data_IF_868821459220
#
_entry.id   IF_868821459220
#
_cell.length_a   1.000
_cell.length_b   1.000
_cell.length_c   1.000
_cell.angle_alpha   90.00
_cell.angle_beta   90.00
_cell.angle_gamma   90.00
#
_symmetry.space_group_name_H-M   'P 1'
#
loop_
_entity.id
_entity.type
_entity.pdbx_description
1 polymer ?
#
# COMPACT_ATOMS: atom_id res chain seq x y z
N UNK A 1 -48.27 24.14 46.48
CA UNK A 1 -48.23 24.14 45.40
C UNK A 1 -47.42 25.22 44.50
N UNK A 2 -47.71 26.18 45.00
CA UNK A 2 -47.15 27.84 43.98
C UNK A 2 -45.52 27.78 44.48
N UNK A 3 -45.59 27.36 45.54
CA UNK A 3 -43.91 28.07 45.78
C UNK A 3 -42.76 27.14 45.23
N UNK A 4 -43.29 25.52 45.05
CA UNK A 4 -42.34 24.77 44.27
C UNK A 4 -42.16 25.21 42.73
N UNK A 5 -43.25 25.99 41.90
CA UNK A 5 -43.17 26.37 40.47
C UNK A 5 -42.44 27.14 40.31
N UNK A 6 -41.87 28.33 41.35
CA UNK A 6 -41.41 29.44 41.13
C UNK A 6 -40.09 28.97 41.41
N UNK A 7 -39.78 28.24 42.25
CA UNK A 7 -38.28 27.47 42.42
C UNK A 7 -37.41 26.97 41.26
N UNK A 8 -38.16 26.29 40.43
CA UNK A 8 -38.21 25.75 39.28
C UNK A 8 -37.99 26.81 38.09
N UNK A 9 -38.88 27.65 37.93
CA UNK A 9 -38.57 28.48 37.15
C UNK A 9 -37.32 29.61 37.01
N UNK A 10 -37.31 29.79 38.18
CA UNK A 10 -35.74 30.68 38.08
C UNK A 10 -34.73 30.14 38.36
N UNK A 11 -34.72 28.60 38.75
CA UNK A 11 -33.01 27.55 38.18
C UNK A 11 -32.95 27.52 36.57
N UNK A 12 -34.24 27.17 35.68
CA UNK A 12 -34.66 27.15 35.14
C UNK A 12 -33.83 28.70 33.65
N UNK A 13 -34.35 29.89 34.34
CA UNK A 13 -33.83 31.16 34.12
C UNK A 13 -32.63 31.35 34.14
N UNK A 14 -31.72 30.79 35.14
CA UNK A 14 -30.25 31.06 35.63
C UNK A 14 -29.53 30.03 34.53
N UNK A 15 -29.56 28.74 34.73
CA UNK A 15 -29.22 28.07 33.56
C UNK A 15 -29.28 28.66 31.88
N UNK A 16 -30.42 28.93 31.72
CA UNK A 16 -30.65 29.47 30.31
C UNK A 16 -29.53 30.75 30.07
N UNK A 17 -29.17 31.40 31.21
CA UNK A 17 -28.37 33.16 31.27
C UNK A 17 -27.31 32.63 30.82
N UNK A 18 -26.91 31.59 32.06
CA UNK A 18 -25.46 30.47 31.66
C UNK A 18 -25.21 30.32 30.63
N UNK A 19 -25.85 29.38 29.88
CA UNK A 19 -26.04 28.91 28.50
C UNK A 19 -25.74 30.04 27.56
N UNK A 20 -26.25 31.13 27.91
CA UNK A 20 -26.08 32.20 26.91
C UNK A 20 -24.67 33.14 27.01
N UNK A 21 -24.42 33.00 27.92
CA UNK A 21 -22.90 33.84 28.38
C UNK A 21 -21.94 32.82 28.20
N UNK A 22 -21.95 31.18 28.24
CA UNK A 22 -21.12 30.50 27.60
C UNK A 22 -20.65 30.39 26.43
N UNK A 23 -22.25 30.48 25.45
CA UNK A 23 -22.41 30.58 23.99
C UNK A 23 -21.61 32.14 23.54
N UNK A 24 -21.43 33.16 24.14
CA UNK A 24 -21.21 34.19 23.76
C UNK A 24 -19.52 34.45 24.12
N UNK A 25 -19.30 33.51 24.94
CA UNK A 25 -17.13 33.77 24.96
C UNK A 25 -16.64 32.68 24.36
N UNK A 26 -17.18 31.99 23.17
CA UNK A 26 -16.72 31.14 22.44
C UNK A 26 -17.03 31.44 20.82
N UNK A 27 -17.98 32.72 20.75
CA UNK A 27 -17.66 33.58 19.41
C UNK A 27 -16.82 34.67 19.27
N UNK A 28 -16.10 34.77 20.33
CA UNK A 28 -14.64 35.82 20.57
C UNK A 28 -13.37 35.44 20.34
N UNK A 29 -12.98 34.26 19.67
CA UNK A 29 -11.98 33.56 19.57
C UNK A 29 -11.64 32.76 18.45
N UNK A 30 -12.72 33.52 17.40
CA UNK A 30 -12.27 32.79 15.77
C UNK A 30 -12.47 34.36 15.20
N UNK A 31 -11.68 34.74 15.45
CA UNK A 31 -11.26 36.73 14.02
C UNK A 31 -10.11 36.96 14.16
N UNK A 32 -8.91 36.33 14.12
CA UNK A 32 -7.07 36.98 13.61
C UNK A 32 -7.24 36.10 12.41
N UNK A 33 -7.64 36.69 11.63
CA UNK A 33 -7.04 36.97 10.14
C UNK A 33 -5.91 36.46 10.66
N UNK A 34 -5.51 34.80 9.39
CA UNK A 34 -4.26 34.81 8.90
C UNK A 34 -3.90 34.88 7.63
N UNK A 35 -2.58 35.39 7.05
CA UNK A 35 -2.46 36.43 5.63
C UNK A 35 -2.89 35.05 4.46
N UNK A 36 -4.15 35.36 3.48
CA UNK A 36 -3.82 34.07 2.43
C UNK A 36 -2.96 34.08 1.66
N UNK A 37 -2.24 33.19 1.96
CA UNK A 37 -1.20 32.73 0.90
C UNK A 37 -1.52 32.62 -0.61
N UNK A 38 -1.93 33.77 -1.62
CA UNK A 38 -2.04 33.49 -2.58
C UNK A 38 -1.10 33.08 -3.22
N UNK A 39 -0.75 31.81 -3.73
CA UNK A 39 0.41 31.47 -4.73
C UNK A 39 0.36 32.53 -6.42
N UNK A 40 1.48 33.22 -6.45
CA UNK A 40 1.75 33.76 -7.80
C UNK A 40 2.18 32.58 -8.78
N UNK A 41 1.39 32.01 -10.12
CA UNK A 41 1.84 31.31 -11.12
C UNK A 41 3.12 31.69 -11.48
N UNK A 42 4.13 30.96 -12.08
CA UNK A 42 5.37 31.82 -12.71
C UNK A 42 5.29 31.31 -13.91
N UNK A 43 4.89 31.84 -15.06
CA UNK A 43 5.53 31.34 -15.78
C UNK A 43 6.89 31.64 -16.04
N UNK A 44 7.69 30.64 -17.06
CA UNK A 44 9.31 30.82 -17.56
C UNK A 44 9.68 32.51 -17.68
N UNK A 45 10.99 32.37 -18.04
CA UNK A 45 11.81 32.37 -18.88
C UNK A 45 13.25 31.44 -18.66
N UNK A 46 13.22 31.84 -20.34
CA UNK A 46 14.09 30.74 -21.30
C UNK A 46 16.06 31.45 -20.85
N UNK A 47 16.88 30.66 -20.59
CA UNK A 47 17.87 30.95 -21.00
C UNK A 47 19.19 31.55 -20.03
N UNK A 48 20.03 30.50 -19.37
CA UNK A 48 21.42 30.90 -20.19
C UNK A 48 22.44 29.91 -18.59
N UNK A 49 23.31 28.94 -19.31
CA UNK A 49 24.92 28.91 -19.05
C UNK A 49 25.25 28.43 -18.24
N UNK A 50 26.21 27.26 -17.52
CA UNK A 50 27.51 26.76 -17.36
C UNK A 50 28.28 27.49 -16.47
N UNK A 51 28.16 26.40 -14.93
CA UNK A 51 29.58 26.53 -15.06
C UNK A 51 29.48 25.36 -13.61
N UNK A 52 30.51 24.84 -13.08
CA UNK A 52 31.18 23.87 -13.26
C UNK A 52 31.47 22.57 -12.21
N UNK A 53 31.67 21.25 -12.38
CA UNK A 53 32.15 20.11 -11.96
C UNK A 53 32.84 19.91 -10.64
N UNK A 54 32.26 20.01 -9.22
CA UNK A 54 32.76 19.69 -8.44
C UNK A 54 32.88 18.30 -7.85
N UNK A 55 34.17 17.69 -7.24
CA UNK A 55 34.50 16.66 -6.68
C UNK A 55 33.46 15.70 -5.70
N UNK A 56 32.91 14.87 -5.74
CA UNK A 56 32.49 14.37 -4.45
C UNK A 56 33.44 12.76 -3.78
N UNK A 57 34.06 12.16 -2.99
CA UNK A 57 33.81 11.45 -2.18
C UNK A 57 32.91 10.36 -2.18
N UNK A 58 33.12 9.19 -2.63
CA UNK A 58 32.23 8.06 -2.34
C UNK A 58 31.61 8.02 -1.05
N UNK A 59 30.45 8.08 -0.74
CA UNK A 59 29.79 7.73 -0.04
C UNK A 59 28.72 7.00 -0.57
N UNK A 60 28.86 5.62 0.18
CA UNK A 60 28.01 4.66 -0.22
C UNK A 60 26.28 5.03 -0.14
N UNK A 61 25.61 5.43 -0.92
CA UNK A 61 24.14 5.57 -0.93
C UNK A 61 23.67 5.11 -1.92
N UNK A 62 23.07 3.60 -1.04
CA UNK A 62 22.23 2.97 -2.03
C UNK A 62 20.80 3.41 -1.69
N UNK A 63 20.71 4.38 -2.61
CA UNK A 63 19.16 5.00 -3.11
C UNK A 63 18.43 3.84 -3.87
N UNK A 64 18.04 3.01 -3.48
CA UNK A 64 17.22 2.36 -4.58
C UNK A 64 16.20 3.59 -5.35
N UNK A 65 16.51 4.13 -6.58
CA UNK A 65 16.32 4.72 -7.18
C UNK A 65 15.01 4.70 -8.07
N UNK A 66 14.03 4.27 -7.34
CA UNK A 66 12.60 4.21 -8.09
C UNK A 66 11.64 5.38 -7.40
N UNK A 67 11.44 6.30 -7.67
CA UNK A 67 10.45 6.78 -7.23
C UNK A 67 9.25 6.75 -8.05
N UNK A 68 8.17 5.70 -6.81
CA UNK A 68 7.28 5.74 -7.09
C UNK A 68 6.34 6.81 -6.87
N UNK A 69 6.25 7.87 -7.57
CA UNK A 69 4.90 8.81 -8.03
C UNK A 69 3.75 8.47 -8.64
N UNK A 70 2.77 7.41 -7.48
CA UNK A 70 1.81 7.36 -7.94
C UNK A 70 0.78 8.39 -7.98
N UNK A 71 0.32 8.71 -9.26
CA UNK A 71 -0.59 9.32 -9.11
C UNK A 71 -1.76 9.38 -8.31
N UNK A 72 -2.74 10.37 -7.66
CA UNK A 72 -3.43 10.50 -6.85
C UNK A 72 -4.90 9.40 -7.76
N UNK A 73 -5.39 8.18 -7.42
CA UNK A 73 -6.91 7.76 -7.98
C UNK A 73 -7.72 8.86 -7.80
N UNK A 74 -7.87 8.34 -9.56
CA UNK A 74 -9.04 9.28 -9.86
C UNK A 74 -10.35 8.44 -9.58
N UNK A 75 -10.65 8.83 -8.35
CA UNK A 75 -12.14 8.05 -8.08
C UNK A 75 -13.25 8.21 -8.96
N UNK A 76 -13.50 6.80 -8.80
CA UNK A 76 -14.23 6.50 -10.04
C UNK A 76 -15.42 6.79 -10.35
N UNK A 77 -16.39 7.85 -10.81
CA UNK A 77 -17.20 8.39 -11.45
C UNK A 77 -18.30 7.94 -11.57
N UNK A 78 -19.02 7.32 -10.51
CA UNK A 78 -20.57 6.66 -10.22
C UNK A 78 -21.26 7.36 -11.38
N UNK A 79 -21.37 6.49 -12.50
CA UNK A 79 -22.37 6.64 -13.64
C UNK A 79 -22.94 5.64 -13.22
N UNK A 80 -24.82 6.28 -12.83
CA UNK A 80 -25.41 5.45 -12.62
C UNK A 80 -26.14 4.80 -13.84
N UNK A 81 -25.88 3.08 -14.14
CA UNK A 81 -26.95 2.83 -15.46
C UNK A 81 -27.95 2.69 -14.63
N UNK A 82 -28.88 3.38 -15.32
CA UNK A 82 -30.43 3.04 -15.01
C UNK A 82 -30.75 1.90 -15.96
N UNK A 83 -30.82 1.21 -15.61
CA UNK A 83 -31.61 -0.28 -16.14
C UNK A 83 -33.21 -0.66 -15.55
N UNK A 84 -33.98 -0.57 -16.51
CA UNK A 84 -35.07 -1.01 -16.04
C UNK A 84 -35.71 -2.51 -15.72
N UNK A 85 -35.87 -3.46 -14.91
CA UNK A 85 -36.19 -4.51 -14.65
C UNK A 85 -37.39 -5.01 -15.37
N UNK A 86 -37.13 -6.13 -16.33
CA UNK A 86 -38.42 -6.87 -16.67
C UNK A 86 -39.04 -8.17 -15.74
N UNK A 87 -40.23 -8.29 -16.01
CA UNK A 87 -41.31 -8.59 -15.02
C UNK A 87 -41.20 -9.82 -15.04
N UNK A 88 -41.59 -10.62 -14.08
CA UNK A 88 -41.82 -11.66 -13.79
C UNK A 88 -42.27 -13.21 -14.63
N UNK A 89 -41.32 -14.33 -14.34
CA UNK A 89 -42.23 -15.56 -15.30
C UNK A 89 -41.72 -16.82 -13.69
N UNK A 90 -42.71 -17.73 -13.83
CA UNK A 90 -42.79 -18.60 -13.20
C UNK A 90 -42.09 -19.76 -12.58
N UNK A 91 -41.43 -20.18 -11.62
CA UNK A 91 -40.71 -21.85 -11.32
C UNK A 91 -41.66 -23.07 -11.40
N UNK A 92 -41.98 -23.22 -12.18
CA UNK A 92 -42.21 -25.05 -12.00
C UNK A 92 -41.60 -26.46 -13.24
N UNK A 93 -40.83 -27.13 -12.86
CA UNK A 93 -40.41 -27.71 -14.01
C UNK A 93 -39.28 -27.66 -14.15
N UNK A 94 -37.80 -27.87 -13.93
CA UNK A 94 -36.28 -28.06 -14.20
C UNK A 94 -36.17 -29.57 -13.92
N UNK A 95 -36.48 -30.44 -15.13
CA UNK A 95 -35.92 -31.75 -14.89
C UNK A 95 -34.20 -31.86 -14.77
N UNK A 96 -33.62 -32.72 -13.58
CA UNK A 96 -32.75 -32.86 -13.49
C UNK A 96 -31.95 -33.49 -15.09
N UNK A 97 -31.21 -32.45 -15.46
CA UNK A 97 -30.44 -33.82 -17.05
C UNK A 97 -29.42 -33.58 -16.26
N UNK A 98 -28.38 -35.16 -16.06
CA UNK A 98 -27.13 -34.98 -15.49
C UNK A 98 -26.48 -34.37 -16.47
N UNK A 99 -25.70 -33.22 -15.90
CA UNK A 99 -24.85 -32.18 -16.14
C UNK A 99 -23.40 -33.08 -16.43
N UNK A 100 -22.90 -33.98 -17.73
CA UNK A 100 -21.81 -34.52 -17.35
C UNK A 100 -20.70 -33.45 -17.05
N UNK A 101 -19.64 -33.87 -16.30
CA UNK A 101 -18.26 -33.01 -15.69
C UNK A 101 -18.06 -32.43 -16.87
N UNK A 102 -17.46 -31.03 -17.24
CA UNK A 102 -16.82 -30.73 -18.17
C UNK A 102 -15.38 -31.40 -18.13
N UNK A 103 -15.06 -32.15 -19.81
CA UNK A 103 -13.47 -32.45 -19.44
C UNK A 103 -12.71 -31.60 -19.81
N UNK A 104 -11.94 -30.77 -18.45
CA UNK A 104 -11.26 -30.20 -18.69
C UNK A 104 -9.79 -30.59 -19.64
N UNK A 105 -9.70 -30.03 -20.32
CA UNK A 105 -8.74 -30.21 -21.66
C UNK A 105 -7.40 -29.74 -20.96
N UNK A 106 -6.20 -30.25 -20.50
CA UNK A 106 -5.07 -29.75 -20.26
C UNK A 106 -4.31 -28.50 -20.60
N UNK A 107 -4.80 -27.44 -20.12
CA UNK A 107 -4.04 -26.36 -20.29
C UNK A 107 -2.49 -26.38 -20.86
N UNK A 108 -2.03 -27.41 -21.16
CA UNK A 108 -0.68 -27.27 -21.13
C UNK A 108 0.08 -26.90 -22.31
N UNK A 109 -1.15 -25.95 -22.99
CA UNK A 109 -0.33 -26.32 -24.68
C UNK A 109 -0.62 -24.58 -25.18
N UNK A 110 -0.73 -23.68 -24.06
CA UNK A 110 -0.84 -22.53 -24.21
C UNK A 110 0.98 -22.13 -24.35
N UNK A 111 1.30 -21.22 -25.42
CA UNK A 111 2.86 -20.98 -25.39
C UNK A 111 3.11 -19.54 -24.75
N UNK A 112 2.17 -18.97 -24.46
CA UNK A 112 2.16 -17.31 -24.04
C UNK A 112 2.29 -18.12 -22.15
N UNK A 113 3.05 -16.70 -21.68
CA UNK A 113 3.65 -16.41 -20.36
C UNK A 113 2.25 -16.29 -19.57
N UNK A 114 2.74 -17.14 -18.21
CA UNK A 114 1.74 -17.07 -17.45
C UNK A 114 2.29 -15.66 -16.68
N UNK A 115 1.22 -15.14 -15.98
CA UNK A 115 1.40 -14.29 -15.03
C UNK A 115 1.69 -14.93 -13.27
N UNK A 116 2.76 -13.94 -12.68
CA UNK A 116 2.83 -14.43 -11.25
C UNK A 116 2.44 -12.96 -10.38
N UNK A 117 1.72 -13.05 -9.69
CA UNK A 117 1.55 -11.81 -8.54
C UNK A 117 2.77 -11.42 -7.93
N UNK A 118 3.42 -10.69 -7.71
CA UNK A 118 4.11 -10.50 -6.21
C UNK A 118 2.85 -9.90 -5.48
N UNK A 119 2.36 -10.02 -4.90
CA UNK A 119 1.46 -9.17 -4.16
C UNK A 119 2.23 -8.75 -2.42
N UNK A 120 2.14 -7.53 -2.61
CA UNK A 120 2.77 -7.06 -1.00
C UNK A 120 2.19 -5.67 -0.93
N UNK A 121 1.82 -5.01 0.60
CA UNK A 121 1.84 -3.99 0.86
C UNK A 121 3.26 -2.80 0.10
N UNK A 122 3.29 -2.06 -0.16
CA UNK A 122 4.33 -1.08 -0.80
C UNK A 122 5.25 -0.83 0.35
N UNK A 123 6.43 -0.97 -0.28
CA UNK A 123 7.67 -1.00 0.10
C UNK A 123 8.15 -1.83 1.53
N UNK A 124 7.63 -3.29 1.18
CA UNK A 124 8.04 -4.29 1.81
C UNK A 124 8.69 -5.32 1.10
N UNK A 125 9.58 -4.71 0.34
CA UNK A 125 10.95 -5.07 -0.68
C UNK A 125 10.32 -6.10 -2.04
N UNK A 126 9.10 -5.54 -2.44
CA UNK A 126 9.00 -5.64 -3.76
C UNK A 126 9.98 -5.13 -4.92
N UNK A 127 10.57 -4.48 -4.55
CA UNK A 127 12.18 -3.89 -5.66
C UNK A 127 13.05 -4.81 -5.33
N UNK A 128 13.54 -4.83 -4.03
CA UNK A 128 14.68 -5.92 -3.95
C UNK A 128 14.18 -7.49 -4.60
N UNK A 129 13.11 -7.75 -4.52
CA UNK A 129 12.49 -9.24 -4.86
C UNK A 129 12.42 -9.05 -6.35
N UNK A 130 12.17 -8.32 -6.88
CA UNK A 130 11.91 -8.32 -8.62
C UNK A 130 13.59 -8.12 -9.07
N UNK A 131 14.02 -7.08 -8.46
CA UNK A 131 15.77 -7.01 -9.14
C UNK A 131 16.13 -8.20 -8.99
N UNK A 132 15.98 -8.82 -7.86
CA UNK A 132 16.88 -10.34 -7.49
C UNK A 132 16.36 -11.18 -8.68
N UNK A 133 14.88 -11.26 -8.80
CA UNK A 133 14.66 -12.65 -9.53
C UNK A 133 15.26 -12.42 -11.22
N UNK A 134 15.57 -10.57 -11.59
CA UNK A 134 15.90 -10.64 -12.79
C UNK A 134 17.65 -10.95 -12.89
N UNK A 135 18.28 -10.44 -11.58
CA UNK A 135 19.57 -10.20 -12.04
C UNK A 135 20.34 -11.74 -11.60
N UNK A 136 19.21 -12.97 -11.39
CA UNK A 136 19.60 -14.43 -10.90
C UNK A 136 19.42 -14.91 -11.85
N UNK A 137 17.96 -14.82 -12.83
CA UNK A 137 17.78 -15.24 -14.34
C UNK A 137 17.88 -14.74 -15.12
N UNK A 138 18.44 -13.77 -15.85
CA UNK A 138 18.52 -13.09 -16.79
C UNK A 138 17.14 -13.05 -17.70
N UNK A 139 16.02 -13.29 -16.82
CA UNK A 139 14.80 -12.76 -17.65
C UNK A 139 13.99 -11.42 -17.09
N UNK A 140 13.03 -11.25 -18.27
CA UNK A 140 12.01 -10.00 -17.82
C UNK A 140 11.41 -10.23 -16.33
N UNK A 141 10.76 -9.29 -15.69
CA UNK A 141 9.95 -8.90 -14.94
C UNK A 141 8.45 -8.01 -15.37
N UNK A 142 7.82 -7.82 -14.61
CA UNK A 142 6.17 -7.09 -15.09
C UNK A 142 6.22 -6.26 -14.12
N UNK A 143 5.33 -5.07 -14.26
CA UNK A 143 4.52 -4.41 -13.37
C UNK A 143 3.16 -4.04 -13.88
N UNK A 144 1.86 -3.87 -12.93
CA UNK A 144 0.77 -2.83 -12.79
C UNK A 144 1.43 -1.34 -13.42
N UNK A 145 2.52 -0.80 -12.90
CA UNK A 145 3.10 0.38 -12.59
C UNK A 145 3.78 0.71 -14.01
N UNK A 146 2.91 1.74 -14.99
CA UNK A 146 3.75 1.71 -16.19
C UNK A 146 4.97 2.78 -15.81
N UNK A 147 4.87 3.53 -15.19
CA UNK A 147 5.93 4.58 -14.80
C UNK A 147 6.90 4.53 -14.29
N UNK A 148 7.55 2.78 -13.71
CA UNK A 148 8.36 2.24 -12.99
C UNK A 148 9.51 1.57 -14.33
N UNK A 149 8.72 2.02 -15.54
CA UNK A 149 10.32 2.06 -17.19
C UNK A 149 10.77 3.00 -17.05
N UNK A 150 11.70 3.32 -17.24
CA UNK A 150 12.51 4.45 -17.05
C UNK A 150 14.43 4.26 -17.86
N UNK A 151 13.99 4.97 -19.11
CA UNK A 151 16.02 5.41 -19.56
C UNK A 151 16.01 6.75 -19.65
N UNK A 152 17.23 6.68 -18.67
CA UNK A 152 18.06 7.68 -18.54
C UNK A 152 17.40 8.80 -17.39
N UNK A 153 16.55 7.84 -16.76
CA UNK A 153 15.78 8.62 -15.65
C UNK A 153 13.88 9.28 -16.09
N UNK A 154 14.32 8.99 -17.63
CA UNK A 154 12.55 9.73 -18.51
C UNK A 154 11.98 8.40 -18.33
N UNK A 155 10.48 8.22 -18.17
CA UNK A 155 9.47 6.99 -18.78
C UNK A 155 9.56 6.91 -19.88
N UNK A 156 9.15 5.51 -19.89
CA UNK A 156 9.21 5.34 -21.35
C UNK A 156 7.73 5.01 -22.33
N UNK A 157 7.19 4.44 -23.00
CA UNK A 157 5.75 3.87 -23.54
C UNK A 157 5.48 2.38 -22.88
N UNK A 158 5.25 2.07 -22.45
CA UNK A 158 4.69 0.71 -21.90
C UNK A 158 4.85 -0.06 -22.70
N UNK A 159 5.85 -1.27 -22.61
CA UNK A 159 5.83 -2.66 -23.44
C UNK A 159 4.87 -3.63 -23.09
N UNK A 160 4.33 -4.29 -23.81
CA UNK A 160 3.50 -5.34 -23.12
C UNK A 160 4.03 -6.45 -22.49
N UNK A 161 3.91 -7.29 -21.73
CA UNK A 161 4.44 -8.54 -20.67
C UNK A 161 3.87 -9.63 -21.44
N UNK A 162 2.45 -9.62 -21.93
CA UNK A 162 1.85 -10.55 -22.82
C UNK A 162 1.59 -10.36 -24.04
N UNK A 163 2.28 -11.07 -24.96
CA UNK A 163 2.06 -10.48 -26.59
C UNK A 163 0.81 -11.01 -26.86
N UNK A 164 0.30 -10.39 -27.78
CA UNK A 164 -0.89 -10.15 -28.46
C UNK A 164 -1.84 -9.02 -27.69
N UNK A 165 -3.26 -9.67 -28.67
CA UNK A 165 -4.67 -8.74 -28.01
C UNK A 165 -5.18 -9.22 -26.43
N UNK A 166 -4.67 -10.21 -26.23
CA UNK A 166 -5.22 -10.27 -24.78
C UNK A 166 -4.00 -9.61 -23.64
N UNK A 167 -3.45 -9.39 -23.52
CA UNK A 167 -2.10 -8.42 -23.25
C UNK A 167 -1.87 -7.31 -23.06
N UNK A 168 -2.69 -6.51 -24.34
CA UNK A 168 -3.00 -5.21 -24.74
C UNK A 168 -2.86 -4.23 -23.27
N UNK A 169 -3.86 -4.58 -22.66
CA UNK A 169 -3.97 -4.02 -21.12
C UNK A 169 -3.23 -4.51 -19.91
N UNK A 170 -2.14 -4.80 -20.24
CA UNK A 170 -1.18 -5.03 -19.14
C UNK A 170 -1.43 -6.74 -18.54
N UNK A 171 0.06 -6.98 -17.58
CA UNK A 171 0.55 -6.09 -16.90
C UNK A 171 2.00 -5.60 -18.21
N UNK A 172 2.91 -4.81 -17.81
CA UNK A 172 3.60 -4.07 -18.89
C UNK A 172 5.13 -4.67 -18.41
N UNK A 173 6.25 -4.83 -18.85
CA UNK A 173 7.67 -5.02 -18.58
C UNK A 173 8.51 -4.08 -18.07
N UNK A 174 8.97 -4.35 -17.18
CA UNK A 174 10.02 -3.32 -16.81
C UNK A 174 11.20 -3.14 -17.18
N UNK A 175 11.16 -2.06 -18.03
CA UNK A 175 12.52 -2.00 -18.76
C UNK A 175 13.86 -1.43 -18.16
N UNK A 176 14.69 -2.23 -18.31
CA UNK A 176 15.83 -1.99 -17.94
C UNK A 176 16.95 -1.23 -19.05
N UNK A 177 17.75 -0.25 -19.14
CA UNK A 177 18.04 0.20 -19.92
C UNK A 177 19.66 -0.72 -19.90
N UNK A 178 20.45 -0.80 -21.08
CA UNK A 178 21.08 -1.33 -21.43
C UNK A 178 21.30 -2.92 -21.48
N UNK A 179 19.83 -3.61 -21.38
CA UNK A 179 19.83 -5.41 -20.83
C UNK A 179 18.96 -5.62 -21.51
N UNK A 180 19.15 -6.51 -22.92
CA UNK A 180 18.65 -7.71 -23.36
C UNK A 180 17.64 -8.63 -22.08
N UNK A 181 17.15 -8.85 -21.87
CA UNK A 181 16.27 -9.89 -21.49
C UNK A 181 15.50 -10.29 -22.19
N UNK A 182 15.38 -12.21 -21.25
CA UNK A 182 14.41 -13.36 -22.05
C UNK A 182 13.23 -13.35 -21.95
N UNK A 183 12.10 -13.09 -22.55
CA UNK A 183 10.73 -13.10 -21.87
C UNK A 183 10.81 -14.59 -21.19
N UNK A 184 10.78 -14.96 -20.16
CA UNK A 184 10.37 -16.45 -19.12
C UNK A 184 8.73 -17.12 -19.45
N UNK A 185 8.59 -18.00 -19.38
CA UNK A 185 7.22 -18.70 -19.79
C UNK A 185 6.22 -18.28 -18.34
N UNK A 186 6.97 -18.02 -17.07
CA UNK A 186 6.01 -17.29 -16.34
C UNK A 186 7.13 -16.46 -15.52
N UNK A 187 5.76 -14.80 -15.42
CA UNK A 187 6.60 -13.37 -15.28
C UNK A 187 6.41 -13.38 -14.02
N UNK A 188 6.83 -12.71 -13.26
CA UNK A 188 7.13 -12.49 -11.97
C UNK A 188 6.45 -10.76 -12.21
N UNK A 189 5.34 -10.37 -11.57
CA UNK A 189 4.39 -9.15 -12.00
C UNK A 189 4.22 -8.50 -10.38
N UNK A 190 4.89 -7.20 -10.59
CA UNK A 190 4.94 -6.46 -9.35
C UNK A 190 3.46 -5.61 -9.15
N UNK A 191 3.11 -6.00 -7.88
CA UNK A 191 1.43 -5.75 -7.88
C UNK A 191 1.51 -5.51 -6.21
N UNK A 192 0.96 -4.16 -5.97
CA UNK A 192 -0.11 -3.78 -4.52
C UNK A 192 -1.23 -3.44 -4.61
N UNK A 193 -2.30 -4.27 -5.79
CA UNK A 193 -3.67 -4.05 -6.03
C UNK A 193 -3.98 -2.47 -5.33
N UNK A 194 -5.25 -2.41 -4.82
CA UNK A 194 -5.93 -1.12 -4.19
C UNK A 194 -5.14 -1.11 -2.69
N UNK A 195 -6.01 -0.16 -1.88
CA UNK A 195 -6.14 -0.40 -0.28
C UNK A 195 -5.03 0.05 0.02
N UNK A 196 -3.96 0.91 -0.44
CA UNK A 196 -3.05 1.56 0.16
C UNK A 196 -3.26 3.19 -0.82
N UNK A 197 -2.43 4.05 0.02
CA UNK A 197 -2.08 5.43 -0.10
C UNK A 197 -0.90 6.07 0.18
N UNK A 198 -0.38 7.15 0.09
CA UNK A 198 -0.14 8.27 0.37
C UNK A 198 -0.48 9.21 0.97
N UNK A 199 -0.26 9.93 2.25
CA UNK A 199 -0.86 11.18 2.60
C UNK A 199 -1.59 11.51 2.88
N UNK A 200 -2.14 12.73 3.48
CA UNK A 200 -2.99 13.75 4.08
C UNK A 200 -4.79 13.22 3.09
N UNK A 201 -4.72 13.13 1.68
CA UNK A 201 -5.28 13.05 0.43
C UNK A 201 -5.81 12.28 0.34
N UNK A 202 -5.87 10.84 1.46
CA UNK A 202 -6.13 9.86 1.42
C UNK A 202 -7.70 9.57 1.65
N UNK A 203 -8.79 9.05 1.30
CA UNK A 203 -9.72 9.32 1.60
C UNK A 203 -10.42 7.73 2.11
N UNK A 204 -11.18 7.45 2.58
CA UNK A 204 -11.87 6.44 2.96
C UNK A 204 -12.16 5.22 2.59
N UNK A 205 -12.45 5.55 1.01
CA UNK A 205 -12.98 5.08 -0.01
C UNK A 205 -12.06 4.36 -0.53
N UNK A 206 -10.45 5.27 -0.27
CA UNK A 206 -8.87 4.79 -0.75
C UNK A 206 -8.27 3.52 -0.48
N UNK A 207 -9.01 3.56 1.15
CA UNK A 207 -8.57 2.63 2.12
C UNK A 207 -9.36 0.79 2.39
N UNK A 208 -10.40 1.82 2.56
CA UNK A 208 -11.14 0.51 3.30
C UNK A 208 -11.93 -0.17 1.97
N UNK A 209 -11.45 -1.72 1.57
CA UNK A 209 -12.22 -2.06 0.38
C UNK A 209 -12.60 -3.20 0.66
N UNK A 210 -13.87 -3.82 0.07
CA UNK A 210 -14.16 -5.10 -0.28
C UNK A 210 -13.59 -6.41 -0.59
N UNK A 211 -13.52 -7.42 -0.54
CA UNK A 211 -12.96 -8.27 -1.53
C UNK A 211 -12.51 -8.39 -3.24
N UNK A 212 -14.55 -7.74 -3.27
CA UNK A 212 -14.12 -7.77 -4.65
C UNK A 212 -13.73 -6.62 -5.52
N UNK A 213 -13.48 -5.70 -4.47
CA UNK A 213 -13.20 -3.83 -4.90
C UNK A 213 -12.10 -4.20 -4.75
N UNK A 214 -11.11 -5.31 -3.91
CA UNK A 214 -9.82 -4.92 -4.07
C UNK A 214 -9.39 -5.86 -5.02
N UNK A 215 -10.32 -6.89 -5.19
CA UNK A 215 -9.51 -7.95 -6.16
C UNK A 215 -9.54 -7.72 -7.67
N UNK A 216 -10.56 -6.48 -7.97
CA UNK A 216 -10.48 -5.92 -9.39
C UNK A 216 -9.61 -4.37 -9.33
N UNK A 217 -9.47 -4.03 -8.21
CA UNK A 217 -8.09 -3.19 -8.03
C UNK A 217 -6.71 -3.82 -8.65
N UNK A 218 -6.63 -5.16 -8.10
CA UNK A 218 -5.45 -6.19 -8.68
C UNK A 218 -5.32 -5.86 -10.39
N UNK A 219 -6.40 -6.15 -10.60
CA UNK A 219 -6.09 -6.35 -12.24
C UNK A 219 -6.14 -4.95 -13.00
N UNK A 220 -6.19 -4.12 -12.32
CA UNK A 220 -5.74 -2.77 -13.00
C UNK A 220 -4.37 -2.41 -13.21
N UNK A 221 -3.79 -1.93 -13.81
CA UNK A 221 -2.72 -1.18 -14.75
C UNK A 221 -2.92 0.38 -14.84
N UNK A 222 -1.79 0.86 -15.22
CA UNK A 222 -1.48 2.00 -15.49
C UNK A 222 -0.37 2.12 -16.45
N UNK A 223 -1.05 2.51 -17.77
CA UNK A 223 -0.12 2.30 -19.40
C UNK A 223 -0.03 3.12 -19.41
N UNK A 224 1.83 4.11 -20.09
CA UNK A 224 2.30 4.87 -20.13
C UNK A 224 1.98 4.74 -22.10
N UNK A 225 1.72 6.00 -22.51
CA UNK A 225 1.39 5.95 -23.71
C UNK A 225 1.55 7.36 -24.80
N UNK A 226 2.10 7.22 -25.31
CA UNK A 226 1.81 9.15 -25.99
C UNK A 226 1.18 9.91 -26.25
N UNK A 227 0.44 10.80 -25.72
CA UNK A 227 -0.57 11.76 -25.98
C UNK A 227 -0.41 12.19 -27.81
N UNK A 228 -1.55 13.18 -28.09
CA UNK A 228 -1.50 13.57 -29.39
C UNK A 228 -0.10 14.24 -29.81
N UNK A 229 0.36 15.53 -28.44
CA UNK A 229 1.07 16.40 -28.62
C UNK A 229 2.54 15.98 -28.14
N UNK A 230 2.97 14.30 -28.16
CA UNK A 230 4.02 13.97 -28.35
C UNK A 230 4.54 13.64 -26.70
N UNK A 231 3.41 14.28 -25.56
CA UNK A 231 3.96 14.37 -24.25
C UNK A 231 3.85 12.80 -23.81
N UNK A 232 4.10 12.61 -22.85
CA UNK A 232 3.75 11.16 -22.01
C UNK A 232 2.43 11.03 -20.77
N UNK A 233 1.40 10.35 -21.69
CA UNK A 233 -0.10 10.01 -20.27
C UNK A 233 0.40 8.99 -20.18
N UNK A 234 -0.76 9.00 -19.27
CA UNK A 234 -0.93 7.65 -18.78
C UNK A 234 -2.88 7.07 -18.89
N UNK A 235 -2.57 5.65 -19.16
CA UNK A 235 -4.15 5.31 -19.43
C UNK A 235 -4.48 4.25 -18.20
N UNK A 236 -5.40 4.07 -17.38
CA UNK A 236 -6.04 3.34 -16.61
C UNK A 236 -6.43 2.16 -17.38
N UNK A 237 -6.29 0.78 -17.60
CA UNK A 237 -6.17 0.11 -18.11
C UNK A 237 -6.72 -1.39 -17.01
N UNK A 238 -7.78 -2.40 -17.68
CA UNK A 238 -7.58 -3.64 -16.74
C UNK A 238 -7.57 -5.16 -17.90
N UNK A 239 -6.83 -6.08 -17.19
CA UNK A 239 -6.90 -7.19 -18.20
C UNK A 239 -7.49 -8.10 -17.85
N UNK A 240 -7.53 -9.49 -18.34
CA UNK A 240 -8.39 -10.82 -17.85
C UNK A 240 -7.50 -11.45 -16.36
N UNK A 241 -8.33 -11.93 -15.55
CA UNK A 241 -8.32 -12.39 -14.32
C UNK A 241 -7.41 -13.81 -14.76
N UNK A 242 -8.00 -14.69 -15.77
CA UNK A 242 -7.45 -15.89 -16.35
C UNK A 242 -6.15 -15.78 -16.95
N UNK A 243 -5.52 -14.76 -17.18
CA UNK A 243 -3.46 -14.34 -17.01
C UNK A 243 -2.97 -14.46 -15.86
N UNK A 244 -3.85 -14.50 -14.55
CA UNK A 244 -2.99 -15.06 -12.89
C UNK A 244 -3.02 -15.97 -12.54
N UNK A 245 -1.94 -16.82 -12.78
CA UNK A 245 -2.01 -18.31 -12.01
C UNK A 245 -1.25 -18.93 -11.08
N UNK A 246 -0.29 -17.90 -10.09
CA UNK A 246 0.38 -17.95 -8.85
C UNK A 246 0.37 -16.56 -7.95
N UNK A 247 0.54 -16.48 -7.19
CA UNK A 247 0.55 -15.45 -6.73
C UNK A 247 2.41 -15.96 -5.87
N UNK A 248 2.61 -14.77 -5.28
CA UNK A 248 3.93 -15.04 -4.10
C UNK A 248 3.62 -13.87 -3.13
N UNK A 249 2.99 -14.02 -2.22
CA UNK A 249 2.60 -12.88 -0.92
C UNK A 249 4.02 -12.22 -0.17
N UNK A 250 3.93 -11.35 -0.05
CA UNK A 250 5.38 -10.80 0.62
C UNK A 250 5.18 -9.78 1.39
N UNK A 251 5.26 -10.50 3.21
CA UNK A 251 5.21 -10.36 4.03
C UNK A 251 6.67 -9.10 4.43
N UNK A 252 6.37 -7.95 5.28
CA UNK A 252 7.49 -7.32 6.17
C UNK A 252 7.11 -7.34 7.25
N UNK A 253 7.90 -7.50 8.14
CA UNK A 253 7.96 -7.03 9.81
C UNK A 253 6.92 -5.59 9.49
N UNK A 254 5.64 -5.20 10.04
CA UNK A 254 4.77 -4.30 10.22
C UNK A 254 5.21 -2.82 10.40
N UNK A 255 6.25 -2.83 12.00
CA UNK A 255 6.90 -2.04 12.31
C UNK A 255 8.11 -1.03 11.52
N UNK A 256 8.58 -2.36 10.93
CA UNK A 256 9.82 -1.55 9.69
C UNK A 256 9.07 -1.38 8.15
N UNK A 257 7.91 -1.49 7.62
CA UNK A 257 7.33 -1.61 6.32
C UNK A 257 7.16 0.03 6.42
N UNK A 258 6.31 0.61 7.83
CA UNK A 258 5.67 1.79 8.11
C UNK A 258 6.74 2.81 8.05
N UNK A 259 7.78 2.45 9.02
CA UNK A 259 8.98 3.32 8.45
C UNK A 259 9.48 3.31 7.76
N UNK A 260 9.72 2.34 6.73
CA UNK A 260 9.93 2.22 5.48
C UNK A 260 9.53 3.02 4.29
N UNK A 261 7.76 3.38 4.59
CA UNK A 261 7.13 4.42 3.70
C UNK A 261 7.21 5.87 4.66
N UNK A 262 7.90 5.74 5.64
CA UNK A 262 8.24 7.28 5.87
C UNK A 262 9.17 7.45 5.05
N UNK A 263 10.47 7.22 5.02
CA UNK A 263 11.32 7.37 4.47
C UNK A 263 11.76 7.32 2.80
N UNK A 264 10.44 6.23 2.37
CA UNK A 264 10.19 6.23 1.29
C UNK A 264 10.08 7.87 0.20
N UNK A 265 8.44 8.27 1.56
CA UNK A 265 7.70 9.37 1.24
C UNK A 265 9.05 10.71 1.60
N UNK A 266 9.66 10.92 2.21
CA UNK A 266 10.43 11.69 2.21
C UNK A 266 11.71 11.46 1.34
N UNK A 267 12.14 10.79 1.16
CA UNK A 267 13.10 10.82 -0.24
C UNK A 267 12.43 10.93 -1.21
N UNK A 268 11.43 10.86 -2.10
CA UNK A 268 10.35 11.69 -2.59
C UNK A 268 10.58 12.33 -2.37
N UNK A 269 9.61 13.25 -1.60
CA UNK A 269 10.17 14.68 -1.41
C UNK A 269 11.10 15.91 -1.53
N UNK A 270 12.17 15.12 -0.88
CA UNK A 270 13.70 15.20 -1.38
C UNK A 270 13.69 15.43 -2.80
N UNK A 271 13.24 14.58 -3.49
CA UNK A 271 13.52 14.53 -4.97
C UNK A 271 12.95 15.71 -5.60
N UNK A 272 11.76 16.43 -5.07
CA UNK A 272 11.45 17.14 -5.77
C UNK A 272 11.61 18.24 -5.56
N UNK A 273 12.61 18.42 -4.49
CA UNK A 273 12.81 20.02 -3.79
C UNK A 273 12.75 20.83 -2.88
N UNK A 274 11.35 19.57 -2.27
CA UNK A 274 11.18 19.97 -0.83
C UNK A 274 11.62 20.19 0.29
N UNK A 275 12.45 20.95 0.58
CA UNK A 275 13.66 20.90 1.28
C UNK A 275 12.86 21.57 2.80
N UNK A 276 11.38 22.05 2.59
CA UNK A 276 10.49 22.47 3.80
C UNK A 276 9.95 20.94 4.18
N UNK A 277 9.74 19.61 3.60
CA UNK A 277 9.35 18.88 4.10
C UNK A 277 10.46 18.00 4.96
N UNK A 278 11.71 17.70 4.82
CA UNK A 278 12.64 18.08 5.72
C UNK A 278 12.89 18.66 6.99
N UNK A 279 12.38 19.70 7.15
CA UNK A 279 12.70 20.50 8.23
C UNK A 279 10.95 20.09 9.23
N UNK A 280 10.15 19.80 8.57
CA UNK A 280 8.69 19.65 9.07
C UNK A 280 8.82 18.11 9.86
N UNK A 281 9.19 17.11 9.02
CA UNK A 281 9.93 15.57 9.01
C UNK A 281 11.22 15.27 8.91
N UNK A 282 12.13 16.00 9.75
CA UNK A 282 13.38 14.84 9.47
C UNK A 282 13.62 13.71 9.67
N UNK A 283 14.19 12.95 8.97
CA UNK A 283 14.89 11.65 8.50
C UNK A 283 15.28 10.95 9.73
N UNK A 284 14.65 11.26 11.11
CA UNK A 284 14.63 10.07 12.19
C UNK A 284 13.27 10.15 13.26
N UNK A 285 13.54 9.44 14.45
CA UNK A 285 11.89 9.02 15.29
C UNK A 285 11.71 10.24 15.52
N UNK A 286 11.89 11.32 15.63
CA UNK A 286 11.10 12.74 15.82
C UNK A 286 10.61 13.17 14.77
N UNK A 287 10.95 12.91 13.26
CA UNK A 287 9.98 13.18 12.29
C UNK A 287 8.90 11.96 11.49
N UNK A 288 9.08 10.77 12.19
CA UNK A 288 8.39 10.08 12.04
C UNK A 288 7.34 9.93 12.65
N UNK A 289 7.42 10.71 13.72
CA UNK A 289 6.82 10.53 14.85
C UNK A 289 5.37 11.66 14.42
N UNK A 290 6.45 13.15 13.96
CA UNK A 290 5.80 13.55 13.61
C UNK A 290 4.80 13.79 12.32
N UNK A 291 5.40 12.99 11.11
CA UNK A 291 4.81 12.34 10.21
C UNK A 291 3.64 11.34 10.00
N UNK A 292 3.90 10.38 11.36
CA UNK A 292 2.47 9.77 12.01
C UNK A 292 1.62 10.27 12.59
N UNK A 293 1.36 12.28 13.41
CA UNK A 293 0.66 12.52 13.73
C UNK A 293 -0.32 13.12 12.74
N UNK A 294 0.36 13.31 11.79
CA UNK A 294 -0.21 14.66 10.80
C UNK A 294 -1.29 13.27 10.07
N UNK A 295 -0.78 12.39 9.85
CA UNK A 295 -1.58 10.90 8.73
C UNK A 295 -2.51 10.58 9.75
N UNK A 296 -2.56 10.82 10.68
CA UNK A 296 -3.12 10.28 11.99
C UNK A 296 -4.69 11.46 11.94
N UNK A 297 -3.80 13.18 12.08
CA UNK A 297 -5.33 13.56 11.87
C UNK A 297 -6.57 13.38 11.16
N UNK A 298 -6.22 13.00 9.97
CA UNK A 298 -7.25 12.27 9.43
C UNK A 298 -8.23 11.53 9.82
N UNK A 299 -9.18 11.89 10.26
CA UNK A 299 -10.00 10.67 10.76
C UNK A 299 -11.30 10.19 10.24
N UNK A 300 -10.87 9.84 8.63
CA UNK A 300 -11.48 9.14 7.56
C UNK A 300 -12.04 8.01 8.24
N UNK A 301 -11.04 7.51 8.57
CA UNK A 301 -11.02 5.49 8.86
C UNK A 301 -11.60 5.72 10.26
N UNK A 302 -11.38 6.14 11.33
CA UNK A 302 -12.15 6.20 12.19
C UNK A 302 -13.38 6.90 12.33
N UNK A 303 -13.43 7.38 11.53
CA UNK A 303 -15.27 7.86 11.25
C UNK A 303 -16.13 7.00 9.89
N UNK A 304 -15.30 6.45 9.23
CA UNK A 304 -15.68 5.16 8.62
C UNK A 304 -16.66 4.68 9.15
N UNK A 305 -17.67 4.38 8.34
CA UNK A 305 -19.56 2.86 8.91
C UNK A 305 -18.48 2.36 9.53
N UNK A 306 -17.27 1.43 9.01
CA UNK A 306 -16.52 0.32 9.82
C UNK A 306 -16.27 0.17 10.83
N UNK A 307 -15.59 1.43 11.22
CA UNK A 307 -15.31 1.61 12.57
C UNK A 307 -16.27 1.83 14.26
N UNK A 308 -17.03 2.45 13.05
CA UNK A 308 -18.66 2.83 14.40
C UNK A 308 -18.91 1.68 14.65
N UNK A 309 -19.08 0.11 14.30
CA UNK A 309 -20.22 -0.36 14.98
C UNK A 309 -18.72 -1.04 15.84
N UNK A 310 -17.54 -1.36 15.84
CA UNK A 310 -16.63 -1.77 16.81
C UNK A 310 -15.99 -0.86 17.40
N UNK A 311 -16.72 -0.67 18.55
CA UNK A 311 -16.04 0.08 19.20
C UNK A 311 -14.27 -0.11 19.98
N UNK A 312 -14.38 -1.45 20.15
CA UNK A 312 -13.45 -2.34 21.09
C UNK A 312 -11.79 -2.08 19.83
N UNK A 313 -12.40 -2.50 19.01
CA UNK A 313 -11.37 -2.34 17.78
C UNK A 313 -10.47 -0.72 18.20
N UNK A 314 -11.77 -0.10 17.83
CA UNK A 314 -11.60 2.08 17.69
C UNK A 314 -10.46 2.22 18.73
N UNK A 315 -10.82 1.75 19.86
CA UNK A 315 -10.31 1.72 21.43
C UNK A 315 -8.91 1.69 21.00
N UNK A 316 -8.18 0.40 20.83
CA UNK A 316 -7.05 -0.43 20.29
C UNK A 316 -6.26 1.03 19.39
N UNK A 317 -7.16 1.30 18.35
CA UNK A 317 -5.98 2.12 17.06
C UNK A 317 -5.68 3.42 17.72
N UNK A 318 -7.13 3.74 18.57
CA UNK A 318 -6.78 5.38 19.18
C UNK A 318 -5.19 5.52 19.87
N UNK A 319 -5.07 4.40 20.12
CA UNK A 319 -3.90 4.36 21.14
C UNK A 319 -2.29 4.02 20.86
N UNK A 320 -2.62 3.61 19.25
CA UNK A 320 -1.57 3.29 18.59
C UNK A 320 -0.52 4.48 17.85
N UNK A 321 0.53 4.91 17.59
CA UNK A 321 1.16 5.95 16.62
C UNK A 321 0.95 5.31 15.27
N UNK A 322 0.84 5.96 14.52
CA UNK A 322 0.36 6.11 12.97
C UNK A 322 -0.78 5.12 12.63
N UNK A 323 -1.72 4.93 13.23
CA UNK A 323 -2.95 4.20 13.53
C UNK A 323 -3.60 3.74 12.02
N UNK A 324 -3.52 4.36 11.12
CA UNK A 324 -3.87 4.87 9.74
C UNK A 324 -2.92 4.14 8.85
N UNK A 325 -1.88 4.20 9.13
CA UNK A 325 -0.64 3.28 8.49
C UNK A 325 -1.01 2.21 8.65
N UNK A 326 -0.65 1.58 10.06
CA UNK A 326 -1.25 0.27 10.56
C UNK A 326 -2.21 -0.29 10.01
N UNK A 327 -3.30 0.37 10.28
CA UNK A 327 -4.80 -0.39 9.48
C UNK A 327 -4.99 -0.58 7.94
N UNK A 328 -4.09 0.35 7.05
CA UNK A 328 -4.12 -0.13 6.05
C UNK A 328 -3.02 -1.03 5.75
N UNK A 329 -2.02 -1.18 6.72
CA UNK A 329 -1.26 -2.41 6.31
C UNK A 329 -1.98 -3.51 6.92
N UNK A 330 -2.84 -4.35 7.84
CA UNK A 330 -3.54 -5.29 8.36
C UNK A 330 -4.38 -5.45 7.31
N UNK A 331 -5.48 -4.35 6.93
CA UNK A 331 -6.57 -4.61 5.95
C UNK A 331 -6.08 -4.92 4.46
N UNK A 332 -4.85 -4.98 4.10
CA UNK A 332 -4.28 -4.98 2.48
C UNK A 332 -4.07 -6.57 2.89
N UNK A 333 -3.08 -6.83 3.90
CA UNK A 333 -2.84 -8.48 4.07
C UNK A 333 -4.04 -9.30 3.90
N UNK A 334 -5.22 -8.52 4.86
CA UNK A 334 -6.39 -9.25 5.40
C UNK A 334 -6.96 -10.08 3.69
N UNK A 335 -7.12 -8.91 2.97
CA UNK A 335 -7.98 -9.09 1.83
C UNK A 335 -6.64 -9.66 0.55
N UNK A 336 -6.04 -9.68 0.66
CA UNK A 336 -4.93 -10.25 -0.19
C UNK A 336 -4.68 -11.99 -0.21
N UNK A 337 -4.96 -12.02 1.35
CA UNK A 337 -5.43 -13.30 1.65
C UNK A 337 -6.57 -14.10 0.77
N UNK A 338 -7.41 -13.38 0.82
CA UNK A 338 -9.02 -13.60 0.70
C UNK A 338 -9.04 -13.28 -0.62
N UNK A 339 -8.35 -12.29 -1.53
CA UNK A 339 -8.23 -12.77 -2.96
C UNK A 339 -7.43 -13.95 -3.54
N UNK A 340 -6.44 -14.16 -2.77
CA UNK A 340 -5.82 -15.81 -2.94
C UNK A 340 -6.46 -16.51 -3.27
N UNK A 341 -7.43 -16.71 -2.25
CA UNK A 341 -8.84 -17.93 -2.25
C UNK A 341 -9.26 -17.90 -2.85
N UNK A 342 -10.15 -16.74 -2.60
CA UNK A 342 -11.12 -16.39 -4.35
C UNK A 342 -10.86 -16.65 -5.31
N UNK A 343 -10.10 -16.63 -5.76
CA UNK A 343 -8.78 -16.76 -7.41
C UNK A 343 -8.85 -18.01 -7.40
N UNK A 344 -8.81 -18.51 -6.01
CA UNK A 344 -8.01 -20.61 -6.19
C UNK A 344 -6.56 -20.39 -6.67
N UNK A 345 -5.51 -19.14 -6.49
CA UNK A 345 -4.39 -18.98 -7.01
C UNK A 345 -3.88 -20.58 -5.54
N UNK A 346 -2.64 -21.15 -6.57
CA UNK A 346 -1.44 -21.17 -5.65
C UNK A 346 -0.30 -20.16 -5.32
N UNK A 347 -0.52 -19.98 -4.22
CA UNK A 347 0.27 -19.00 -3.27
C UNK A 347 1.23 -19.05 -2.43
N UNK A 348 2.59 -18.79 -2.65
CA UNK A 348 3.99 -18.64 -1.97
C UNK A 348 4.00 -17.72 -0.68
N UNK A 349 3.96 -17.80 0.59
CA UNK A 349 4.28 -17.27 1.56
C UNK A 349 5.97 -16.67 1.02
N UNK A 350 6.18 -15.78 1.38
CA UNK A 350 7.57 -15.00 1.55
C UNK A 350 7.73 -13.66 2.39
N UNK A 351 8.19 -14.75 3.71
CA UNK A 351 9.20 -13.31 4.71
C UNK A 351 10.02 -12.70 4.44
N UNK A 352 10.24 -10.95 3.95
CA UNK A 352 10.95 -10.32 3.57
C UNK A 352 12.61 -10.62 4.77
N UNK A 353 12.37 -11.11 5.94
CA UNK A 353 13.33 -11.13 6.45
C UNK A 353 14.19 -12.36 6.25
N UNK A 354 13.83 -13.17 5.81
CA UNK A 354 14.53 -14.89 5.16
C UNK A 354 15.33 -14.50 4.13
N UNK A 355 15.46 -13.32 3.37
CA UNK A 355 16.70 -12.89 2.65
C UNK A 355 17.98 -12.68 3.92
N UNK A 356 17.32 -11.97 4.86
CA UNK A 356 18.60 -11.39 6.02
C UNK A 356 19.49 -13.12 6.61
N UNK A 357 18.07 -13.78 6.84
CA UNK A 357 18.64 -15.01 7.39
C UNK A 357 19.40 -15.76 6.83
N UNK A 358 18.67 -16.17 5.64
CA UNK A 358 19.44 -16.91 4.31
C UNK A 358 18.83 -16.75 3.11
N UNK A 359 19.88 -16.01 2.44
CA UNK A 359 19.89 -15.13 1.28
C UNK A 359 19.39 -16.34 -0.03
N UNK A 360 20.64 -17.30 0.03
CA UNK A 360 20.86 -17.97 -1.30
C UNK A 360 19.39 -19.06 -0.48
N UNK A 361 18.92 -19.17 -0.16
CA UNK A 361 18.03 -20.71 0.29
C UNK A 361 16.40 -19.84 -0.45
N UNK A 362 16.73 -18.95 -0.18
CA UNK A 362 15.34 -17.94 -0.46
C UNK A 362 15.39 -17.28 -1.45
N UNK A 363 16.20 -16.70 -1.86
CA UNK A 363 16.30 -16.88 -3.67
C UNK A 363 15.91 -17.85 -4.15
N UNK A 364 16.72 -19.14 -4.09
CA UNK A 364 16.53 -20.44 -4.51
C UNK A 364 14.75 -20.86 -4.96
N UNK A 365 14.18 -21.15 -3.50
CA UNK A 365 12.65 -20.94 -3.07
C UNK A 365 12.11 -20.37 -4.07
N UNK A 366 12.40 -18.91 -4.20
CA UNK A 366 11.55 -17.79 -5.15
C UNK A 366 11.95 -18.31 -6.51
N UNK A 367 13.27 -18.61 -7.08
CA UNK A 367 13.40 -19.01 -8.45
C UNK A 367 12.47 -20.11 -8.71
N UNK A 368 12.57 -21.47 -8.16
CA UNK A 368 11.83 -22.70 -8.49
C UNK A 368 10.48 -22.42 -8.13
N UNK A 369 9.90 -21.00 -7.12
CA UNK A 369 8.57 -21.02 -7.43
C UNK A 369 7.76 -20.48 -8.65
N UNK A 370 8.70 -19.81 -9.26
CA UNK A 370 9.18 -19.50 -10.30
C UNK A 370 9.09 -19.85 -11.89
N UNK A 371 9.59 -21.28 -11.78
CA UNK A 371 10.41 -21.74 -13.01
C UNK A 371 11.16 -21.30 -13.47
N UNK A 372 12.05 -20.71 -12.68
CA UNK A 372 13.55 -19.73 -13.78
C UNK A 372 14.43 -20.64 -13.28
N UNK A 373 15.22 -20.28 -14.58
CA UNK A 373 16.81 -21.17 -13.99
C UNK A 373 17.67 -19.46 -13.19
N UNK A 374 18.77 -20.31 -12.93
CA UNK A 374 19.45 -19.63 -12.42
C UNK A 374 20.97 -19.93 -12.99
N UNK A 375 21.40 -18.51 -13.57
CA UNK A 375 21.97 -18.13 -14.76
C UNK A 375 23.07 -16.81 -14.47
N UNK A 376 22.29 -15.94 -13.79
CA UNK A 376 23.15 -14.93 -13.52
C UNK A 376 23.77 -14.63 -12.59
N UNK A 377 25.01 -13.56 -12.59
CA UNK A 377 26.29 -13.59 -11.44
C UNK A 377 25.33 -13.15 -10.10
N UNK A 378 24.13 -13.00 -9.73
CA UNK A 378 23.47 -12.86 -8.91
C UNK A 378 23.42 -11.72 -7.86
N UNK A 379 22.66 -11.18 -6.73
CA UNK A 379 22.87 -10.11 -6.56
C UNK A 379 23.28 -9.78 -5.07
N UNK A 380 23.51 -8.93 -4.48
CA UNK A 380 24.05 -9.18 -2.86
C UNK A 380 22.56 -8.36 -2.12
N UNK A 381 22.86 -9.21 -1.33
CA UNK A 381 21.13 -8.95 -0.01
C UNK A 381 21.68 -7.28 0.84
N UNK A 382 21.80 -6.37 1.01
CA UNK A 382 21.83 -5.28 1.72
C UNK A 382 20.91 -5.39 2.98
N UNK A 383 21.60 -6.05 4.01
CA UNK A 383 20.69 -5.78 5.44
C UNK A 383 20.93 -4.67 5.96
N UNK A 384 20.22 -4.77 6.76
CA UNK A 384 20.08 -3.51 8.07
C UNK A 384 19.00 -2.53 8.33
N UNK A 385 18.18 -3.01 7.16
CA UNK A 385 16.65 -2.03 6.92
C UNK A 385 15.86 -2.54 8.63
N UNK A 386 16.14 -2.39 9.76
CA UNK A 386 15.89 -2.75 10.69
C UNK A 386 15.04 -1.37 11.39
N UNK A 387 14.08 -1.07 11.78
CA UNK A 387 13.71 0.37 12.13
C UNK A 387 12.78 -0.19 13.79
N UNK A 388 13.07 -0.78 14.07
CA UNK A 388 12.44 -1.57 15.87
C UNK A 388 12.22 0.04 16.65
N UNK A 389 13.73 0.71 17.15
CA UNK A 389 13.99 1.84 17.57
C UNK A 389 13.09 2.84 17.39
N UNK A 390 12.42 3.03 16.18
CA UNK A 390 11.26 4.20 16.54
C UNK A 390 9.71 4.31 16.75
N UNK A 391 10.25 2.94 18.07
CA UNK A 391 9.20 2.79 18.37
C UNK A 391 9.32 2.56 20.26
N UNK A 392 8.63 3.20 20.88
CA UNK A 392 8.89 2.43 22.20
C UNK A 392 8.46 1.17 22.79
N UNK A 393 8.78 0.51 23.77
CA UNK A 393 8.06 -0.98 23.89
C UNK A 393 6.62 -1.05 24.15
N UNK A 394 5.90 0.36 24.83
CA UNK A 394 4.42 0.71 25.38
C UNK A 394 3.75 0.33 23.58
N UNK A 395 4.24 1.27 22.73
CA UNK A 395 4.02 1.53 21.33
C UNK A 395 3.75 0.13 20.40
N UNK A 396 4.86 -0.28 20.71
CA UNK A 396 5.65 -1.91 20.10
C UNK A 396 3.93 -3.04 20.37
N UNK A 397 3.97 -3.16 22.39
CA UNK A 397 2.61 -3.65 22.81
C UNK A 397 1.65 -3.29 22.24
N UNK A 398 1.27 -1.92 22.07
CA UNK A 398 -0.16 -1.38 21.63
C UNK A 398 -0.44 -1.80 20.34
N UNK A 399 0.49 -1.77 19.05
CA UNK A 399 0.59 -1.94 17.66
C UNK A 399 0.48 -3.43 17.90
N UNK A 400 0.81 -4.65 18.49
CA UNK A 400 1.04 -5.79 18.53
C UNK A 400 -0.47 -6.71 18.68
N UNK A 401 -1.42 -5.76 20.35
CA UNK A 401 -2.32 -6.01 20.42
C UNK A 401 -3.60 -5.61 19.20
N UNK A 402 -3.41 -4.49 18.49
CA UNK A 402 -4.16 -4.05 17.49
C UNK A 402 -3.76 -5.39 16.13
N UNK A 403 -2.72 -5.33 15.80
CA UNK A 403 -2.71 -6.60 14.80
C UNK A 403 -3.17 -7.74 15.32
N UNK A 404 -3.13 -8.22 16.79
CA UNK A 404 -3.82 -9.57 16.72
C UNK A 404 -5.17 -9.25 16.83
N UNK A 405 -5.86 -8.51 16.95
CA UNK A 405 -7.52 -8.33 17.40
C UNK A 405 -7.90 -8.30 15.57
N UNK A 406 -7.09 -6.91 14.80
CA UNK A 406 -7.81 -7.26 13.26
C UNK A 406 -7.28 -7.52 12.29
N UNK A 407 -6.51 -8.16 12.52
CA UNK A 407 -5.67 -9.62 11.99
C UNK A 407 -7.02 -10.95 11.12
N UNK A 408 -7.08 -10.79 10.25
CA UNK A 408 -7.50 -12.33 9.90
C UNK A 408 -6.62 -13.39 10.70
N UNK A 409 -7.32 -14.49 10.72
CA UNK A 409 -6.39 -15.42 10.93
C UNK A 409 -5.41 -16.06 10.67
N UNK A 410 -5.34 -16.19 9.11
CA UNK A 410 -4.30 -16.05 8.02
C UNK A 410 -3.48 -14.95 8.61
N UNK A 411 -3.45 -13.61 8.39
CA UNK A 411 -2.62 -12.69 8.62
C UNK A 411 -2.30 -12.34 9.65
N UNK A 412 -2.62 -13.15 10.67
CA UNK A 412 -2.18 -13.36 11.76
C UNK A 412 -1.19 -14.45 12.67
N UNK A 413 -1.45 -15.69 11.77
CA UNK A 413 -0.63 -16.94 11.54
C UNK A 413 0.93 -16.26 10.93
N UNK A 414 0.83 -15.65 9.98
CA UNK A 414 2.00 -15.40 9.64
C UNK A 414 2.77 -13.53 9.95
N UNK A 415 2.04 -12.92 10.85
CA UNK A 415 2.45 -11.63 11.55
C UNK A 415 2.96 -11.62 13.10
N UNK A 416 2.47 -13.01 13.36
CA UNK A 416 2.83 -13.27 15.07
C UNK A 416 3.94 -14.06 14.85
N UNK A 417 4.71 -13.94 14.23
CA UNK A 417 5.94 -14.58 14.31
C UNK A 417 6.93 -14.20 14.27
N UNK A 418 7.19 -12.75 13.61
CA UNK A 418 7.51 -11.68 13.69
C UNK A 418 8.20 -11.23 15.13
N UNK A 419 9.09 -11.61 15.84
CA UNK A 419 9.65 -11.16 17.29
C UNK A 419 9.67 -9.76 17.80
N UNK A 420 8.67 -9.27 18.11
CA UNK A 420 8.24 -8.04 18.35
C UNK A 420 9.05 -7.73 19.43
N UNK A 421 10.14 -8.65 20.19
CA UNK A 421 11.14 -8.59 21.38
C UNK A 421 9.95 -7.83 22.34
N UNK A 422 9.19 -8.31 23.18
CA UNK A 422 8.91 -7.96 24.27
C UNK A 422 9.88 -8.91 25.00
N UNK A 423 11.07 -8.46 25.62
CA UNK A 423 11.72 -9.08 26.71
C UNK A 423 10.76 -9.54 28.10
N UNK A 424 10.05 -9.98 28.20
CA UNK A 424 9.35 -10.38 29.55
C UNK A 424 10.80 -9.97 30.48
N UNK A 425 10.56 -9.11 31.07
CA UNK A 425 11.07 -8.12 32.23
C UNK A 425 10.20 -9.16 33.48
N UNK A 426 9.39 -10.13 33.30
CA UNK A 426 8.43 -10.47 34.25
C UNK A 426 9.45 -12.15 35.29
N UNK A 427 10.84 -12.17 35.45
CA UNK A 427 10.98 -12.57 35.93
C UNK A 427 12.11 -12.80 36.65
N UNK A 428 12.11 -11.95 37.70
CA UNK A 428 13.47 -11.19 38.34
C UNK A 428 13.25 -10.52 39.56
N UNK A 429 11.66 -10.90 40.27
CA UNK A 429 11.62 -10.15 41.97
C UNK A 429 10.62 -10.66 42.36
N UNK A 430 10.02 -12.27 42.38
CA UNK A 430 9.22 -13.07 43.04
C UNK A 430 9.72 -14.23 43.46
N UNK A 431 11.27 -14.31 43.60
CA UNK A 431 11.83 -15.28 44.35
C UNK A 431 12.64 -15.36 45.31
N UNK A 432 12.41 -15.09 46.70
CA UNK A 432 13.13 -15.23 47.49
C UNK A 432 12.69 -14.14 48.79
N UNK A 433 11.65 -14.38 49.32
CA UNK A 433 11.16 -14.25 50.71
C UNK A 433 9.76 -15.32 50.90
N UNK A 434 10.48 -16.71 50.75
CA UNK A 434 10.34 -17.35 52.15
C UNK A 434 11.33 -18.04 52.94
#
# INVERSE_FOLDING_TARGET
MQAATLATLRITLVMAALFFSLLSTVSVLISTRGPSCSFPDPYLPENALTAPKAVAAAAASDTERSIEHVPPYPSPGTKRLGGSAPDGSDPSNISVSQVSEPVVQSEKDDPRPHLVWLMSFPNSGTTFTINMVREESNTSTATNYGFESKIDGVPIPSVQAIPGPIGMNGPFLKILENRTTTLPSTILTKNHCVGYCNGETCTADETVHTIRSFMAGCFVSHRIVHNSDGSLGTEIVSYAHTLVKKAIHLLRHPLDNIVSRFHHKHAAQLNLGNTEYDKMYPKNVTGFHKWCAAEDAHDHIINSRFLIVDHRLKEKMINIPCMNEFFRYVQWHNLAFAVSREMGLSTMILHYHEYADNFEKTRDKVLDWLELPRVGEGMAFHSGKVYRHYYSDKQKRAIWEFLEEFSSLETWAELKDYNFEFQQSTNSSYVSKI
#
